data_IF_358244895142
#
_entry.id   IF_358244895142
#
_cell.length_a   1.000
_cell.length_b   1.000
_cell.length_c   1.000
_cell.angle_alpha   90.00
_cell.angle_beta   90.00
_cell.angle_gamma   90.00
#
_symmetry.space_group_name_H-M   'P 1'
#
loop_
_entity.id
_entity.type
_entity.pdbx_description
1 polymer ?
#
# COMPACT_ATOMS: atom_id res chain seq x y z
N UNK A 1 21.31 -24.23 -32.21
CA UNK A 1 21.05 -24.09 -30.86
C UNK A 1 21.90 -23.30 -30.03
N UNK A 2 22.93 -23.41 -29.20
CA UNK A 2 23.72 -22.52 -28.65
C UNK A 2 23.84 -20.55 -29.17
N UNK A 3 23.98 -20.47 -29.92
CA UNK A 3 23.96 -19.16 -30.74
C UNK A 3 22.88 -18.38 -30.36
N UNK A 4 21.50 -19.02 -30.67
CA UNK A 4 20.17 -18.62 -30.95
C UNK A 4 20.05 -18.13 -29.10
N UNK A 5 20.23 -18.70 -27.74
CA UNK A 5 20.29 -18.71 -26.90
C UNK A 5 21.28 -17.72 -26.18
N UNK A 6 22.01 -18.05 -26.52
CA UNK A 6 23.00 -16.34 -26.74
C UNK A 6 22.71 -15.18 -27.08
N UNK A 7 22.22 -15.21 -28.21
CA UNK A 7 21.69 -14.03 -28.71
C UNK A 7 20.45 -13.40 -27.99
N UNK A 8 19.74 -14.39 -27.32
CA UNK A 8 18.37 -14.27 -26.28
C UNK A 8 19.01 -13.22 -24.98
N UNK A 9 20.10 -14.37 -24.30
CA UNK A 9 20.51 -13.68 -23.60
C UNK A 9 21.50 -11.93 -23.17
N UNK A 10 21.91 -12.04 -24.58
CA UNK A 10 22.46 -10.57 -24.63
C UNK A 10 21.86 -9.34 -25.14
N UNK A 11 20.05 -9.88 -25.48
CA UNK A 11 19.01 -9.01 -25.15
C UNK A 11 18.10 -9.01 -23.99
N UNK A 12 18.17 -7.49 -23.52
CA UNK A 12 17.49 -8.28 -22.26
C UNK A 12 15.56 -7.36 -22.81
N UNK A 13 15.36 -7.53 -23.96
CA UNK A 13 13.75 -7.61 -24.26
C UNK A 13 13.50 -9.24 -24.51
N UNK A 14 14.47 -9.93 -24.41
CA UNK A 14 14.23 -11.20 -25.37
C UNK A 14 13.46 -12.07 -24.30
N UNK A 15 12.46 -12.80 -24.39
CA UNK A 15 12.41 -13.57 -23.16
C UNK A 15 11.77 -14.82 -23.75
N UNK A 16 11.66 -15.15 -24.95
CA UNK A 16 11.60 -16.52 -25.39
C UNK A 16 12.22 -16.68 -27.37
N UNK A 17 12.23 -17.57 -27.54
CA UNK A 17 12.71 -17.58 -28.74
C UNK A 17 11.63 -18.76 -29.73
N UNK A 18 11.42 -18.71 -30.65
CA UNK A 18 11.54 -19.68 -32.04
C UNK A 18 12.31 -20.02 -32.50
N UNK A 19 12.44 -21.62 -32.62
CA UNK A 19 13.72 -22.26 -33.21
C UNK A 19 13.75 -22.90 -34.73
N UNK A 20 13.79 -22.23 -35.81
CA UNK A 20 13.88 -23.24 -36.80
C UNK A 20 14.12 -25.02 -36.81
N UNK A 21 13.65 -26.20 -37.37
CA UNK A 21 14.06 -27.42 -37.01
C UNK A 21 14.82 -27.86 -38.16
N UNK A 22 15.39 -27.03 -39.00
CA UNK A 22 16.08 -27.26 -39.85
C UNK A 22 16.58 -25.88 -40.25
N UNK A 23 18.23 -26.13 -41.24
CA UNK A 23 19.07 -25.16 -41.06
C UNK A 23 19.11 -24.82 -42.75
N UNK A 24 18.70 -23.41 -42.30
CA UNK A 24 18.69 -22.46 -43.81
C UNK A 24 20.07 -23.19 -44.85
N UNK A 25 20.19 -22.66 -46.07
CA UNK A 25 20.64 -22.97 -46.72
C UNK A 25 22.52 -22.44 -46.32
N UNK A 26 22.82 -21.90 -45.66
CA UNK A 26 23.53 -21.31 -45.21
C UNK A 26 24.19 -22.07 -44.34
N UNK A 27 23.68 -23.28 -43.91
CA UNK A 27 23.94 -23.92 -42.98
C UNK A 27 23.45 -23.58 -41.09
N UNK A 28 23.23 -22.44 -41.33
CA UNK A 28 22.67 -21.96 -40.04
C UNK A 28 21.15 -22.21 -39.39
N UNK A 29 21.28 -22.26 -37.91
CA UNK A 29 20.01 -22.63 -37.40
C UNK A 29 19.31 -21.13 -37.19
N UNK A 30 17.96 -20.58 -38.05
CA UNK A 30 17.29 -19.18 -37.64
C UNK A 30 16.80 -19.50 -36.55
N UNK A 31 16.50 -18.59 -36.23
CA UNK A 31 15.90 -18.16 -34.29
C UNK A 31 15.06 -16.66 -34.26
N UNK A 32 13.99 -16.64 -33.76
CA UNK A 32 13.17 -15.33 -33.69
C UNK A 32 13.01 -15.10 -32.19
N UNK A 33 13.95 -13.61 -32.18
CA UNK A 33 13.84 -13.55 -30.61
C UNK A 33 12.83 -12.67 -30.33
N UNK A 34 11.42 -13.13 -29.02
CA UNK A 34 10.27 -12.57 -28.72
C UNK A 34 10.73 -11.85 -27.26
N UNK A 35 9.50 -10.86 -27.24
CA UNK A 35 9.38 -10.08 -26.03
C UNK A 35 8.42 -10.92 -25.13
N UNK A 36 8.24 -11.73 -25.67
CA UNK A 36 6.78 -12.33 -24.56
C UNK A 36 7.22 -14.03 -24.60
N UNK A 37 6.33 -14.56 -23.10
CA UNK A 37 6.54 -15.92 -23.20
C UNK A 37 5.42 -16.08 -23.05
N UNK A 38 5.09 -17.49 -22.44
CA UNK A 38 3.89 -17.93 -21.84
C UNK A 38 3.12 -17.03 -20.44
N UNK A 39 4.11 -16.58 -19.78
CA UNK A 39 3.76 -15.81 -18.33
C UNK A 39 3.79 -14.46 -18.65
N UNK A 40 4.37 -13.75 -19.56
CA UNK A 40 4.76 -12.40 -19.56
C UNK A 40 3.76 -11.96 -20.98
N UNK A 41 2.85 -10.97 -21.28
CA UNK A 41 2.54 -10.44 -22.58
C UNK A 41 1.97 -11.64 -23.32
N UNK A 42 1.43 -12.79 -22.92
CA UNK A 42 0.84 -13.63 -23.02
C UNK A 42 -0.44 -13.36 -24.33
N UNK A 43 -0.97 -12.90 -24.33
CA UNK A 43 -1.97 -12.12 -25.22
C UNK A 43 -0.99 -11.76 -26.72
N UNK A 44 0.55 -11.54 -26.72
CA UNK A 44 1.26 -10.87 -27.80
C UNK A 44 2.32 -12.36 -27.91
N UNK A 45 2.09 -13.54 -27.13
CA UNK A 45 2.95 -14.83 -27.42
C UNK A 45 2.02 -15.67 -28.65
N UNK A 46 2.87 -15.84 -29.85
CA UNK A 46 2.79 -16.32 -30.84
C UNK A 46 3.27 -17.54 -31.17
N UNK A 47 3.38 -18.56 -31.61
CA UNK A 47 3.70 -19.42 -32.48
C UNK A 47 3.90 -19.24 -33.49
N UNK A 48 5.55 -18.70 -34.23
CA UNK A 48 5.19 -19.06 -36.07
C UNK A 48 4.79 -19.96 -36.77
N UNK A 49 3.68 -19.87 -37.07
CA UNK A 49 2.99 -21.60 -38.03
C UNK A 49 2.96 -21.25 -39.32
N UNK A 50 4.10 -20.55 -39.63
CA UNK A 50 4.59 -20.49 -41.15
C UNK A 50 5.06 -21.32 -42.14
N UNK A 51 5.59 -21.93 -41.68
CA UNK A 51 6.69 -23.23 -42.27
C UNK A 51 6.41 -24.59 -40.80
N UNK A 52 6.68 -25.74 -41.58
CA UNK A 52 6.23 -27.14 -40.94
C UNK A 52 7.65 -27.84 -40.68
N UNK A 53 8.49 -26.74 -39.81
CA UNK A 53 9.90 -26.62 -39.22
C UNK A 53 10.15 -25.55 -38.71
N UNK A 54 9.24 -25.50 -37.40
CA UNK A 54 9.50 -24.87 -36.02
C UNK A 54 9.04 -25.22 -34.94
N UNK A 55 10.24 -25.92 -34.01
CA UNK A 55 10.15 -26.24 -32.58
C UNK A 55 10.19 -24.88 -32.10
N UNK A 56 9.14 -25.01 -31.01
CA UNK A 56 8.73 -23.75 -30.04
C UNK A 56 9.97 -24.32 -29.17
N UNK A 57 10.97 -23.78 -28.77
CA UNK A 57 11.42 -24.29 -27.41
C UNK A 57 11.96 -22.84 -26.31
N UNK A 58 10.58 -22.78 -25.66
CA UNK A 58 10.01 -22.27 -25.05
C UNK A 58 11.08 -22.41 -23.37
N UNK A 59 12.51 -22.56 -23.66
CA UNK A 59 13.84 -22.59 -22.64
C UNK A 59 13.26 -21.12 -21.70
N UNK A 60 12.87 -21.28 -20.43
CA UNK A 60 12.93 -20.17 -19.20
C UNK A 60 14.60 -20.55 -19.02
N UNK A 61 15.09 -19.89 -20.09
CA UNK A 61 16.40 -19.18 -20.11
C UNK A 61 16.81 -18.76 -18.40
N UNK A 62 16.03 -18.09 -17.89
CA UNK A 62 15.80 -17.79 -16.30
C UNK A 62 14.74 -17.89 -15.92
N UNK A 63 14.41 -18.70 -15.26
CA UNK A 63 12.88 -18.85 -14.06
C UNK A 63 13.18 -17.43 -13.49
N UNK A 64 11.64 -16.54 -13.82
CA UNK A 64 11.34 -15.10 -13.71
C UNK A 64 11.75 -15.19 -11.86
N UNK A 65 12.19 -14.16 -11.38
CA UNK A 65 12.32 -13.77 -10.26
C UNK A 65 10.86 -13.85 -9.29
N UNK A 66 9.94 -13.34 -10.34
CA UNK A 66 8.73 -13.16 -10.06
C UNK A 66 7.48 -14.43 -10.08
N UNK A 67 8.35 -15.86 -10.50
CA UNK A 67 7.38 -16.81 -10.72
C UNK A 67 7.12 -17.48 -9.14
N UNK A 68 7.80 -16.81 -8.12
CA UNK A 68 7.31 -17.63 -6.90
C UNK A 68 6.20 -16.38 -6.18
N UNK A 69 5.71 -16.05 -7.17
CA UNK A 69 5.06 -14.77 -6.19
C UNK A 69 4.94 -14.27 -5.16
N UNK A 70 6.52 -13.77 -5.20
CA UNK A 70 7.16 -12.73 -3.70
C UNK A 70 6.42 -12.00 -3.29
N UNK A 71 5.69 -10.60 -3.94
CA UNK A 71 4.70 -9.53 -3.82
C UNK A 71 3.23 -10.66 -2.92
N UNK A 72 3.72 -9.95 -1.57
CA UNK A 72 2.33 -10.12 -0.20
C UNK A 72 1.61 -9.21 -1.12
N UNK A 73 -0.23 -9.22 -0.69
CA UNK A 73 -1.69 -8.69 -0.36
C UNK A 73 -1.93 -7.95 -1.81
N UNK A 74 -1.01 -8.91 -2.84
CA UNK A 74 -1.68 -8.22 -4.20
C UNK A 74 -0.78 -7.59 -4.98
N UNK A 75 0.34 -7.00 -4.33
CA UNK A 75 1.38 -6.14 -4.99
C UNK A 75 1.65 -6.83 -6.40
N UNK A 76 2.37 -5.87 -6.81
CA UNK A 76 2.97 -6.35 -8.46
C UNK A 76 3.93 -6.54 -8.17
N UNK A 77 4.52 -7.32 -9.31
CA UNK A 77 5.84 -8.07 -9.24
C UNK A 77 6.66 -7.35 -10.57
N UNK A 78 7.66 -6.61 -9.90
CA UNK A 78 8.63 -5.93 -11.33
C UNK A 78 9.94 -7.01 -11.37
N UNK A 79 10.25 -8.08 -12.10
CA UNK A 79 11.34 -8.31 -12.27
C UNK A 79 12.56 -7.73 -12.42
N UNK A 80 13.62 -7.35 -12.08
CA UNK A 80 15.01 -6.80 -12.86
C UNK A 80 15.94 -8.08 -13.06
N UNK A 81 15.99 -8.55 -14.59
CA UNK A 81 16.71 -9.72 -15.14
C UNK A 81 18.27 -9.09 -15.22
N UNK A 82 18.62 -8.36 -14.87
CA UNK A 82 20.14 -8.08 -14.94
C UNK A 82 21.39 -8.10 -13.65
N UNK A 83 20.21 -8.12 -12.60
CA UNK A 83 19.96 -8.10 -10.71
C UNK A 83 19.57 -9.47 -10.61
N UNK A 84 19.43 -10.24 -11.33
CA UNK A 84 18.42 -11.05 -10.70
C UNK A 84 17.54 -10.80 -9.31
N UNK A 85 17.20 -9.33 -9.34
CA UNK A 85 16.28 -8.64 -8.24
C UNK A 85 14.90 -8.36 -8.53
N UNK A 86 14.16 -8.18 -7.66
CA UNK A 86 12.70 -7.92 -7.47
C UNK A 86 11.93 -6.63 -7.04
N UNK A 87 11.58 -5.89 -7.38
CA UNK A 87 10.53 -4.76 -6.97
C UNK A 87 9.62 -5.08 -7.12
N UNK A 88 8.51 -4.78 -5.76
CA UNK A 88 7.39 -5.07 -5.39
C UNK A 88 6.72 -3.89 -5.17
N UNK A 89 5.16 -3.31 -6.26
CA UNK A 89 4.91 -2.15 -6.54
C UNK A 89 3.45 -2.55 -5.09
N UNK A 90 3.08 -2.13 -4.12
CA UNK A 90 2.34 -2.12 -3.25
C UNK A 90 0.97 -1.44 -3.50
N UNK A 91 -0.13 -2.03 -3.44
CA UNK A 91 -1.21 -1.54 -3.70
C UNK A 91 -1.66 -0.99 -2.19
N UNK A 92 -2.55 0.41 -2.43
CA UNK A 92 -2.80 1.19 -1.60
C UNK A 92 -3.23 0.25 0.23
N UNK A 93 -2.12 0.95 1.13
CA UNK A 93 -2.59 0.47 2.58
C UNK A 93 -1.63 -0.67 2.82
N UNK A 94 -0.71 -1.13 1.81
CA UNK A 94 0.52 -2.31 2.35
C UNK A 94 1.85 -1.45 1.28
N UNK A 95 3.12 -1.70 2.38
CA UNK A 95 3.96 -1.26 2.57
C UNK A 95 4.75 -2.70 2.79
N UNK A 96 6.42 -2.15 2.69
CA UNK A 96 7.51 -3.13 2.77
C UNK A 96 7.98 -3.97 1.62
N UNK A 97 9.31 -4.20 1.44
CA UNK A 97 9.70 -5.32 0.42
C UNK A 97 8.95 -6.01 -0.51
N UNK A 98 7.90 -6.54 0.12
CA UNK A 98 6.92 -7.52 -0.66
C UNK A 98 5.87 -7.27 -0.60
N UNK A 99 5.45 -6.19 0.54
CA UNK A 99 4.40 -5.66 0.44
C UNK A 99 3.24 -6.64 1.75
N UNK A 100 4.48 -6.62 2.26
CA UNK A 100 4.02 -7.58 3.61
C UNK A 100 2.99 -7.09 4.90
N UNK A 101 3.15 -5.72 4.87
CA UNK A 101 2.85 -4.74 5.88
C UNK A 101 1.79 -4.74 5.44
N UNK A 102 0.70 -4.26 6.28
CA UNK A 102 -0.48 -3.60 6.12
C UNK A 102 0.01 -2.51 7.16
N UNK A 103 -1.09 -1.30 6.27
CA UNK A 103 -1.03 0.18 7.02
C UNK A 103 -1.99 -0.13 8.33
N UNK A 104 -1.52 0.33 9.68
CA UNK A 104 -1.98 0.59 11.09
C UNK A 104 -2.22 1.78 11.42
N UNK A 105 -1.54 2.99 10.81
CA UNK A 105 -1.64 4.60 11.53
C UNK A 105 -1.30 4.96 9.77
N UNK A 106 -1.88 6.36 10.05
CA UNK A 106 -1.79 7.32 9.24
C UNK A 106 0.14 7.87 9.78
N UNK A 107 0.77 7.32 10.01
CA UNK A 107 2.39 7.63 10.84
C UNK A 107 3.04 6.74 9.80
N UNK A 108 2.62 5.40 9.73
CA UNK A 108 3.05 4.26 8.99
C UNK A 108 3.29 4.75 7.74
N UNK A 109 2.39 5.18 7.34
CA UNK A 109 2.21 5.65 5.52
C UNK A 109 2.93 6.94 4.87
N UNK A 110 2.91 7.82 6.26
CA UNK A 110 3.60 9.06 6.07
C UNK A 110 5.26 8.42 5.96
N UNK A 111 5.30 7.63 6.96
CA UNK A 111 6.80 6.94 6.74
C UNK A 111 7.28 6.34 5.79
N UNK A 112 6.64 5.55 5.35
CA UNK A 112 6.65 5.25 4.35
C UNK A 112 6.57 5.77 2.77
N UNK A 113 6.04 6.71 2.87
CA UNK A 113 6.32 7.29 1.30
C UNK A 113 6.61 8.74 1.27
N UNK A 114 6.48 9.39 2.47
CA UNK A 114 7.16 11.02 2.58
C UNK A 114 6.63 11.78 2.03
N UNK A 115 4.92 11.51 2.03
CA UNK A 115 4.14 12.69 1.24
C UNK A 115 3.85 13.49 2.37
N UNK A 116 3.07 14.82 1.81
CA UNK A 116 2.54 15.92 2.75
C UNK A 116 1.03 15.51 2.20
N UNK A 117 0.80 15.03 1.40
CA UNK A 117 -0.87 15.02 0.91
C UNK A 117 -1.79 14.37 1.85
N UNK A 118 -3.13 15.00 1.93
CA UNK A 118 -3.40 13.87 3.00
C UNK A 118 -4.32 13.38 1.99
N UNK A 119 -4.59 12.04 2.04
CA UNK A 119 -5.21 11.27 1.45
C UNK A 119 -6.20 9.88 2.25
N UNK A 120 -7.36 9.54 1.54
CA UNK A 120 -8.45 8.51 2.05
C UNK A 120 -7.24 7.31 2.62
N UNK A 121 -7.49 6.78 3.70
CA UNK A 121 -6.40 5.63 3.99
C UNK A 121 -6.62 4.62 5.06
N UNK A 122 -6.95 3.53 4.38
CA UNK A 122 -7.55 2.03 4.64
C UNK A 122 -6.84 1.75 5.41
N UNK A 123 -6.85 1.47 7.25
CA UNK A 123 -6.20 1.05 7.89
C UNK A 123 -6.21 -0.25 8.68
N UNK A 124 -5.17 -1.07 8.75
CA UNK A 124 -5.45 -2.30 9.19
C UNK A 124 -6.02 -2.68 10.97
N UNK A 125 -6.74 -2.75 11.47
CA UNK A 125 -6.55 -2.18 13.11
C UNK A 125 -7.08 -3.65 13.45
N UNK A 126 -6.54 -4.53 13.72
CA UNK A 126 -6.83 -6.16 14.02
C UNK A 126 -7.38 -7.05 12.72
N UNK A 127 -8.51 -7.50 12.95
CA UNK A 127 -9.45 -7.70 11.93
C UNK A 127 -10.26 -7.41 11.50
N UNK A 128 -10.26 -5.75 11.44
CA UNK A 128 -10.98 -4.87 11.14
C UNK A 128 -10.36 -4.05 10.01
N UNK A 129 -10.73 -3.12 9.34
CA UNK A 129 -10.56 -2.38 7.84
C UNK A 129 -10.90 -1.31 8.21
N UNK A 130 -10.44 -0.42 8.59
CA UNK A 130 -11.36 1.72 8.70
C UNK A 130 -10.71 2.58 7.87
N UNK A 131 -11.40 2.40 6.75
CA UNK A 131 -11.20 3.96 5.87
C UNK A 131 -11.03 5.04 6.96
N UNK A 132 -10.15 5.92 7.07
CA UNK A 132 -9.68 7.38 7.47
C UNK A 132 -8.99 8.15 6.27
N UNK A 133 -9.30 9.33 6.70
CA UNK A 133 -8.69 10.83 5.95
C UNK A 133 -7.20 10.85 7.13
N UNK A 134 -6.22 10.66 5.84
CA UNK A 134 -4.95 10.63 6.98
C UNK A 134 -4.78 12.70 6.86
N UNK A 135 -4.80 13.12 7.83
CA UNK A 135 -3.99 14.26 7.60
C UNK A 135 -2.50 14.22 7.52
N UNK A 136 -1.60 14.61 6.71
CA UNK A 136 -0.24 14.49 6.41
C UNK A 136 0.67 15.96 6.49
N UNK A 137 1.53 16.09 7.00
CA UNK A 137 2.41 17.25 7.38
C UNK A 137 2.06 18.22 8.09
N UNK A 138 2.74 19.55 8.31
CA UNK A 138 2.47 20.34 8.95
C UNK A 138 1.27 21.26 9.08
N UNK A 139 0.54 21.00 9.68
CA UNK A 139 -1.30 21.75 9.56
C UNK A 139 -1.81 22.43 10.71
N UNK A 140 -0.55 22.27 11.87
CA UNK A 140 -0.51 22.96 12.95
C UNK A 140 -0.62 21.90 14.17
N UNK A 141 -0.01 21.12 13.82
CA UNK A 141 0.19 19.86 14.48
C UNK A 141 1.59 19.24 14.64
N UNK A 142 2.29 19.64 13.91
CA UNK A 142 3.72 19.75 14.06
C UNK A 142 4.02 18.45 12.45
N UNK A 143 4.72 18.17 12.15
CA UNK A 143 5.17 17.38 10.45
C UNK A 143 4.74 15.79 10.83
N UNK A 144 4.33 15.06 10.14
CA UNK A 144 3.84 13.86 10.47
C UNK A 144 2.61 13.29 9.60
N UNK A 145 2.27 11.79 9.91
CA UNK A 145 1.07 11.55 9.40
C UNK A 145 0.16 11.19 10.61
N UNK A 146 -1.03 12.04 10.70
CA UNK A 146 -2.12 12.04 11.45
C UNK A 146 -3.29 11.43 11.73
N UNK A 147 -3.70 10.48 12.66
CA UNK A 147 -4.33 9.68 12.48
C UNK A 147 -5.84 9.81 12.89
N UNK A 148 -6.99 10.68 12.51
CA UNK A 148 -8.33 10.89 13.27
C UNK A 148 -8.77 9.63 13.85
N UNK A 149 -9.57 9.54 15.34
CA UNK A 149 -9.80 9.18 16.39
C UNK A 149 -11.65 9.39 16.34
N UNK A 150 -11.62 10.63 16.10
CA UNK A 150 -13.01 11.27 16.80
C UNK A 150 -12.94 12.32 16.25
N UNK A 151 -14.21 13.06 16.10
CA UNK A 151 -14.79 14.26 15.83
C UNK A 151 -15.98 14.58 16.43
N UNK A 152 -16.49 15.82 16.98
CA UNK A 152 -17.51 16.04 18.28
C UNK A 152 -17.65 17.47 17.35
N UNK A 153 -19.26 17.36 17.30
CA UNK A 153 -19.92 17.99 16.93
C UNK A 153 -20.44 19.11 18.36
N UNK A 154 -19.79 20.44 18.55
CA UNK A 154 -20.28 21.15 20.01
C UNK A 154 -21.36 21.55 19.71
N UNK A 155 -22.87 21.41 18.76
CA UNK A 155 -23.53 21.66 18.51
C UNK A 155 -24.96 20.23 18.89
N UNK A 156 -24.19 19.37 19.38
CA UNK A 156 -24.73 18.20 19.34
C UNK A 156 -24.27 17.35 20.95
N UNK A 157 -25.57 16.67 21.22
CA UNK A 157 -25.20 15.82 22.52
C UNK A 157 -24.43 14.95 22.80
N UNK A 158 -24.37 14.11 21.41
CA UNK A 158 -23.76 12.46 21.12
C UNK A 158 -22.46 12.30 21.80
N UNK A 159 -21.42 13.68 22.14
CA UNK A 159 -20.29 12.84 22.87
C UNK A 159 -20.16 14.11 24.31
N UNK A 160 -21.04 14.65 24.63
CA UNK A 160 -21.34 15.35 26.02
C UNK A 160 -20.54 14.70 26.90
N UNK A 161 -19.72 15.30 27.91
CA UNK A 161 -18.61 14.66 28.73
C UNK A 161 -19.36 13.58 29.82
N UNK A 162 -20.40 13.08 29.45
CA UNK A 162 -21.10 12.01 30.82
C UNK A 162 -21.24 11.22 29.86
N UNK A 163 -21.33 11.24 28.10
CA UNK A 163 -21.89 9.94 27.05
C UNK A 163 -20.87 8.43 27.54
N UNK A 164 -21.33 7.72 27.19
CA UNK A 164 -20.56 6.00 27.69
C UNK A 164 -19.73 6.01 26.61
N UNK A 165 -19.76 6.77 25.24
CA UNK A 165 -19.03 7.13 24.04
C UNK A 165 -17.77 6.90 24.28
N UNK A 166 -17.67 7.79 25.54
CA UNK A 166 -15.80 8.26 26.25
C UNK A 166 -15.08 7.35 26.58
N UNK A 167 -15.97 5.81 27.29
CA UNK A 167 -15.66 4.79 28.00
C UNK A 167 -15.67 3.47 27.20
N UNK A 168 -16.93 3.26 26.24
CA UNK A 168 -17.02 2.31 25.67
C UNK A 168 -16.07 1.88 24.46
N UNK A 169 -16.23 1.02 23.46
CA UNK A 169 -15.25 0.64 22.28
C UNK A 169 -16.75 0.68 21.38
N UNK A 170 -17.56 1.55 20.91
CA UNK A 170 -18.43 1.11 20.32
C UNK A 170 -18.60 2.31 19.31
N UNK A 171 -18.18 1.93 17.78
CA UNK A 171 -18.18 2.89 16.42
C UNK A 171 -19.50 4.08 16.81
N UNK A 172 -19.10 5.59 15.98
CA UNK A 172 -20.19 5.89 15.65
C UNK A 172 -19.93 7.05 14.63
N UNK A 173 -20.76 6.47 13.54
CA UNK A 173 -20.50 7.40 12.24
C UNK A 173 -19.39 7.30 11.50
N UNK A 174 -18.70 6.11 11.06
CA UNK A 174 -17.63 5.36 10.65
C UNK A 174 -17.30 6.62 9.15
N UNK A 175 -18.01 6.86 8.08
CA UNK A 175 -18.32 7.30 6.97
C UNK A 175 -17.79 9.02 7.76
N UNK A 176 -17.77 9.36 8.87
CA UNK A 176 -17.33 10.81 9.15
C UNK A 176 -16.22 11.03 9.33
N UNK A 177 -14.99 9.82 9.22
CA UNK A 177 -13.87 9.71 9.46
C UNK A 177 -13.49 10.05 8.26
N UNK A 178 -14.09 9.41 6.67
CA UNK A 178 -13.45 10.09 5.27
C UNK A 178 -13.14 11.44 5.19
N UNK A 179 -13.50 12.19 6.20
CA UNK A 179 -14.02 13.86 5.98
C UNK A 179 -12.79 14.52 6.75
N UNK A 180 -12.53 15.79 6.12
CA UNK A 180 -11.67 16.65 6.80
C UNK A 180 -12.06 16.97 8.36
N UNK A 181 -11.63 18.50 8.49
CA UNK A 181 -12.46 19.38 10.00
C UNK A 181 -13.90 19.94 9.44
N UNK A 182 -14.69 19.31 9.02
CA UNK A 182 -16.03 19.23 8.91
C UNK A 182 -16.87 19.12 10.18
N UNK A 183 -18.61 19.26 10.03
CA UNK A 183 -19.18 19.06 10.91
C UNK A 183 -19.58 17.35 11.44
N UNK A 184 -19.39 16.78 10.53
CA UNK A 184 -19.95 15.18 10.61
C UNK A 184 -18.66 15.02 11.83
N UNK A 185 -20.26 14.17 13.12
CA UNK A 185 -19.64 13.18 13.91
C UNK A 185 -18.92 12.09 14.11
N UNK A 186 -18.24 11.78 14.77
CA UNK A 186 -17.64 10.33 14.09
C UNK A 186 -16.49 9.89 15.55
N UNK A 187 -16.68 8.24 15.70
CA UNK A 187 -15.83 7.49 16.47
C UNK A 187 -15.39 6.53 15.88
N UNK A 188 -14.12 6.45 15.55
CA UNK A 188 -13.69 5.44 15.08
C UNK A 188 -12.99 3.88 15.75
N UNK A 189 -12.67 3.18 15.20
CA UNK A 189 -11.92 2.03 15.84
C UNK A 189 -10.16 2.68 16.08
N UNK A 190 -9.80 3.33 15.61
CA UNK A 190 -8.74 4.11 15.57
C UNK A 190 -8.34 4.86 17.09
N UNK A 191 -9.28 5.19 17.76
CA UNK A 191 -9.69 5.54 19.16
C UNK A 191 -9.41 4.02 20.32
N UNK A 192 -9.63 3.02 19.95
CA UNK A 192 -8.93 2.27 21.14
C UNK A 192 -8.18 1.61 20.04
N UNK A 193 -7.63 1.12 19.03
CA UNK A 193 -6.83 0.24 18.37
C UNK A 193 -5.10 1.06 17.54
N UNK A 194 -5.07 2.51 17.63
CA UNK A 194 -4.08 3.23 17.62
C UNK A 194 -3.57 4.02 18.91
N UNK A 195 -1.97 3.26 18.55
CA UNK A 195 -0.93 3.71 19.42
C UNK A 195 -0.66 5.13 19.24
N UNK A 196 0.04 6.26 20.04
CA UNK A 196 0.83 7.50 19.98
C UNK A 196 1.64 8.04 21.02
N UNK A 197 2.33 9.00 20.43
CA UNK A 197 3.44 9.42 21.77
C UNK A 197 2.89 11.08 21.66
N UNK A 198 1.93 11.38 21.11
CA UNK A 198 1.33 13.05 20.88
C UNK A 198 -0.34 12.71 20.65
N UNK A 199 -1.20 13.88 21.42
CA UNK A 199 -2.87 14.16 20.49
C UNK A 199 -2.14 15.31 19.76
N UNK A 200 -3.24 15.35 18.78
CA UNK A 200 -3.40 16.77 18.15
C UNK A 200 -4.89 17.18 18.29
N UNK A 201 -5.44 18.05 18.98
CA UNK A 201 -6.71 18.66 19.16
C UNK A 201 -6.90 19.60 18.72
N UNK A 202 -7.74 20.02 17.33
CA UNK A 202 -8.64 20.52 16.63
C UNK A 202 -9.45 21.08 17.15
N UNK A 203 -9.72 22.31 17.21
CA UNK A 203 -10.96 23.05 17.23
C UNK A 203 -11.39 24.20 16.52
N UNK A 204 -12.73 24.09 15.76
CA UNK A 204 -13.44 25.04 14.70
C UNK A 204 -14.45 25.52 15.34
N UNK A 205 -14.04 27.03 15.15
CA UNK A 205 -15.32 28.35 14.98
C UNK A 205 -15.43 29.14 14.01
N UNK A 206 -16.17 28.71 13.13
CA UNK A 206 -16.84 29.52 11.85
C UNK A 206 -15.59 28.46 10.84
N UNK A 207 -15.00 29.55 10.58
CA UNK A 207 -13.94 29.34 9.08
C UNK A 207 -12.52 29.49 9.85
N UNK A 208 -12.38 29.31 11.24
CA UNK A 208 -10.86 29.49 12.32
C UNK A 208 -10.84 28.11 12.51
N UNK A 209 -9.63 27.28 12.39
CA UNK A 209 -9.34 26.55 12.98
C UNK A 209 -7.90 26.25 14.06
N UNK A 210 -7.86 26.24 15.61
CA UNK A 210 -6.62 26.31 16.17
C UNK A 210 -6.94 24.49 16.17
N UNK A 211 -5.59 24.34 16.44
CA UNK A 211 -4.94 23.41 17.56
C UNK A 211 -3.90 23.53 18.45
N UNK A 212 -3.95 22.27 19.08
CA UNK A 212 -3.10 22.07 20.35
C UNK A 212 -2.21 20.76 20.25
N UNK A 213 -0.39 20.62 20.59
CA UNK A 213 -0.33 19.72 20.57
C UNK A 213 -0.14 19.16 22.09
N UNK A 214 -0.25 17.45 22.86
CA UNK A 214 -0.09 17.28 24.45
C UNK A 214 0.59 15.95 23.86
N UNK A 215 1.92 16.03 24.24
CA UNK A 215 3.06 15.13 24.32
C UNK A 215 2.26 14.08 25.18
N UNK A 216 1.82 12.99 25.30
CA UNK A 216 1.40 11.75 25.78
C UNK A 216 1.74 10.45 25.01
N UNK A 217 2.11 9.58 25.63
CA UNK A 217 2.70 8.18 25.12
C UNK A 217 1.32 7.21 25.63
N UNK A 218 0.46 6.58 25.01
CA UNK A 218 -0.34 5.70 25.58
C UNK A 218 -0.76 4.44 24.24
N UNK A 219 -1.23 3.22 24.79
CA UNK A 219 -1.70 1.93 23.77
C UNK A 219 -2.73 2.83 22.53
N UNK A 220 -3.56 3.41 23.13
CA UNK A 220 -5.00 4.08 22.68
C UNK A 220 -5.48 5.17 23.50
N UNK A 221 -6.52 6.17 22.74
CA UNK A 221 -6.85 7.16 23.58
C UNK A 221 -7.93 6.50 24.48
N UNK A 222 -8.61 5.35 24.17
CA UNK A 222 -9.50 4.87 25.13
C UNK A 222 -8.60 3.99 26.36
N UNK A 223 -7.35 3.68 26.19
CA UNK A 223 -7.11 3.66 27.58
C UNK A 223 -6.40 4.51 28.44
N UNK A 224 -6.03 5.76 27.45
CA UNK A 224 -5.78 6.75 28.27
C UNK A 224 -6.95 7.64 28.90
N UNK A 225 -8.11 7.16 28.43
CA UNK A 225 -9.26 8.61 29.18
C UNK A 225 -10.28 7.56 29.76
N UNK A 226 -10.21 6.25 28.98
CA UNK A 226 -11.99 5.64 29.23
C UNK A 226 -12.07 5.35 30.94
N UNK A 227 -10.95 5.46 31.63
CA UNK A 227 -11.20 5.04 33.56
C UNK A 227 -11.28 6.20 34.41
N UNK A 228 -11.56 7.41 33.49
CA UNK A 228 -11.99 8.62 34.38
C UNK A 228 -10.48 8.96 34.86
N UNK A 229 -9.45 8.47 34.99
CA UNK A 229 -8.92 9.25 35.90
C UNK A 229 -7.78 10.39 35.43
N UNK A 230 -8.07 11.83 35.99
CA UNK A 230 -7.15 12.16 35.77
C UNK A 230 -6.18 12.50 35.33
N UNK A 231 -5.19 13.27 34.17
CA UNK A 231 -3.70 13.26 34.43
C UNK A 231 -3.42 14.10 33.93
N UNK A 232 -2.43 14.70 34.62
CA UNK A 232 -1.72 16.07 34.19
C UNK A 232 -1.21 16.22 32.55
N UNK A 233 -1.13 17.00 31.82
CA UNK A 233 -1.06 17.12 30.33
C UNK A 233 0.26 18.32 30.01
N UNK A 234 0.39 19.15 31.42
CA UNK A 234 1.73 20.03 31.38
C UNK A 234 1.57 20.30 32.91
#
# INVERSE_FOLDING_TARGET
>A
MFHCALACLRNNLCLSLNMATSHGTDGKLWCELLSSDKNRNAGNYHKNTTFTGWSQQSFPLFQSPCSSSPCQNGGTCIPNFSSNTIDCLCKESFFGEFCEKAVKSCKEIYEANKSNVSKLVSLHLGSQLTTVLCHMGDFGCGDGGWTPVMKINGNKSTFHYDSGYWSNKTEYNTAGGETGFDSQETKLPTYWNTSFSKICLGMKIGEQIRFIVINMKASSLYSLIADGKYRNTS
#
